data_IF_165753357245
#
_entry.id   IF_165753357245
#
_cell.length_a   1.000
_cell.length_b   1.000
_cell.length_c   1.000
_cell.angle_alpha   90.00
_cell.angle_beta   90.00
_cell.angle_gamma   90.00
#
_symmetry.space_group_name_H-M   'P 1'
#
loop_
_entity.id
_entity.type
_entity.pdbx_description
1 polymer ?
#
# COMPACT_ATOMS: atom_id res chain seq x y z
N UNK A 1 -0.09 4.25 -46.11
CA UNK A 1 -0.17 5.13 -46.09
C UNK A 1 1.14 5.10 -46.66
N UNK A 2 1.64 6.01 -47.81
CA UNK A 2 3.48 5.89 -48.43
C UNK A 2 3.56 7.32 -47.76
N UNK A 3 5.10 6.90 -46.93
CA UNK A 3 5.20 8.12 -46.14
C UNK A 3 5.69 8.68 -47.24
N UNK A 4 5.27 10.03 -47.81
CA UNK A 4 5.64 11.05 -48.65
C UNK A 4 6.84 11.87 -48.43
N UNK A 5 6.76 12.17 -46.75
CA UNK A 5 7.01 12.90 -46.19
C UNK A 5 8.83 12.25 -46.28
N UNK A 6 8.93 11.15 -46.39
CA UNK A 6 10.07 9.88 -46.24
C UNK A 6 10.65 10.32 -47.17
N UNK A 7 10.21 9.81 -48.06
CA UNK A 7 10.64 10.04 -49.58
C UNK A 7 11.34 11.32 -49.82
N UNK A 8 10.53 12.60 -49.75
CA UNK A 8 11.33 13.61 -49.86
C UNK A 8 12.28 13.91 -48.80
N UNK A 9 12.45 13.34 -47.87
CA UNK A 9 13.38 13.96 -46.91
C UNK A 9 14.67 12.88 -47.48
N UNK A 10 14.25 11.87 -47.81
CA UNK A 10 15.67 11.15 -49.03
C UNK A 10 16.03 11.82 -49.76
N UNK A 11 15.09 12.12 -50.69
CA UNK A 11 15.16 13.09 -52.21
C UNK A 11 15.89 13.80 -51.45
N UNK A 12 15.60 15.08 -50.74
CA UNK A 12 16.37 16.31 -50.32
C UNK A 12 17.88 15.96 -49.66
N UNK A 13 18.43 14.78 -48.70
CA UNK A 13 19.32 14.36 -48.25
C UNK A 13 20.40 13.72 -49.13
N UNK A 14 19.75 12.97 -50.25
CA UNK A 14 20.60 12.64 -51.38
C UNK A 14 21.03 13.63 -52.75
N UNK A 15 20.34 14.67 -53.03
CA UNK A 15 20.75 15.65 -53.66
C UNK A 15 21.96 16.11 -53.53
N UNK A 16 22.82 15.72 -54.40
CA UNK A 16 24.42 15.78 -54.60
C UNK A 16 24.79 17.49 -54.60
N UNK A 17 25.47 18.11 -53.29
CA UNK A 17 26.12 19.01 -53.64
C UNK A 17 27.51 18.55 -52.90
N UNK A 18 28.40 19.15 -53.70
CA UNK A 18 29.51 18.85 -54.26
C UNK A 18 30.87 18.92 -53.24
N UNK A 19 30.28 19.16 -51.91
CA UNK A 19 31.33 18.76 -50.88
C UNK A 19 30.84 17.30 -49.60
N UNK A 20 32.46 16.66 -50.03
CA UNK A 20 31.88 16.02 -48.90
C UNK A 20 31.82 16.07 -47.27
N UNK A 21 32.39 17.33 -46.66
CA UNK A 21 32.80 17.88 -45.66
C UNK A 21 30.86 18.27 -45.23
N UNK A 22 30.33 19.03 -46.21
CA UNK A 22 28.87 19.47 -45.64
C UNK A 22 28.14 18.40 -45.73
N UNK A 23 28.12 17.06 -46.63
CA UNK A 23 27.36 15.98 -45.84
C UNK A 23 27.80 14.83 -45.15
N UNK A 24 29.10 14.99 -44.32
CA UNK A 24 29.23 14.64 -43.36
C UNK A 24 29.17 15.57 -42.48
N UNK A 25 28.85 16.62 -41.84
CA UNK A 25 28.42 17.76 -40.89
C UNK A 25 27.01 17.19 -40.73
N UNK A 26 26.25 17.25 -42.09
CA UNK A 26 24.52 16.90 -42.24
C UNK A 26 24.06 15.70 -41.49
N UNK A 27 24.99 14.72 -41.78
CA UNK A 27 24.90 13.10 -41.11
C UNK A 27 24.98 12.90 -39.92
N UNK A 28 26.08 13.79 -39.62
CA UNK A 28 26.55 13.49 -37.63
C UNK A 28 25.09 14.59 -37.32
N UNK A 29 24.91 15.52 -37.41
CA UNK A 29 23.88 16.04 -36.90
C UNK A 29 22.16 15.67 -36.71
N UNK A 30 21.84 14.51 -38.26
CA UNK A 30 20.45 14.28 -38.39
C UNK A 30 21.19 12.82 -37.08
N UNK A 31 22.23 12.16 -37.16
CA UNK A 31 22.40 11.44 -36.03
C UNK A 31 22.17 11.68 -34.68
N UNK A 32 23.13 12.85 -34.32
CA UNK A 32 22.94 13.40 -32.89
C UNK A 32 21.56 13.79 -32.75
N UNK A 33 20.93 14.60 -33.58
CA UNK A 33 19.24 14.63 -33.16
C UNK A 33 18.30 13.29 -33.48
N UNK A 34 18.82 12.61 -34.11
CA UNK A 34 17.90 10.77 -34.30
C UNK A 34 18.38 10.20 -32.70
N UNK A 35 19.57 10.20 -32.33
CA UNK A 35 19.86 9.70 -30.72
C UNK A 35 18.67 10.71 -29.56
N UNK A 36 19.35 11.80 -29.79
CA UNK A 36 18.97 12.77 -28.59
C UNK A 36 17.03 12.04 -28.83
N UNK A 37 16.38 11.92 -29.62
CA UNK A 37 15.58 11.94 -29.89
C UNK A 37 14.96 10.45 -29.12
N UNK A 38 15.70 9.71 -29.89
CA UNK A 38 15.74 8.26 -28.99
C UNK A 38 16.03 7.91 -27.73
N UNK A 39 17.16 8.54 -27.23
CA UNK A 39 17.17 8.90 -25.73
C UNK A 39 15.73 9.32 -24.70
N UNK A 40 15.29 10.36 -25.12
CA UNK A 40 14.08 11.27 -24.51
C UNK A 40 13.27 10.14 -24.37
N UNK A 41 12.56 9.26 -25.88
CA UNK A 41 11.72 8.99 -26.10
C UNK A 41 12.02 7.22 -24.57
N UNK A 42 13.29 6.57 -24.67
CA UNK A 42 13.44 5.69 -24.38
C UNK A 42 13.43 6.33 -22.57
N UNK A 43 13.60 7.04 -21.96
CA UNK A 43 13.70 7.88 -20.66
C UNK A 43 12.04 8.00 -20.48
N UNK A 44 11.48 8.66 -21.39
CA UNK A 44 9.56 8.85 -21.28
C UNK A 44 9.35 7.70 -21.00
N UNK A 45 9.58 6.44 -21.74
CA UNK A 45 8.42 5.60 -21.61
C UNK A 45 9.21 4.18 -20.51
N UNK A 46 10.31 4.58 -19.93
CA UNK A 46 10.91 3.65 -18.57
C UNK A 46 9.56 4.63 -17.42
N UNK A 47 9.88 6.06 -17.15
CA UNK A 47 9.28 6.64 -16.58
C UNK A 47 7.67 6.04 -16.49
N UNK A 48 7.20 6.08 -17.88
CA UNK A 48 5.49 5.93 -17.94
C UNK A 48 5.39 4.44 -17.23
N UNK A 49 6.24 3.32 -17.50
CA UNK A 49 6.33 1.91 -17.33
C UNK A 49 6.28 2.47 -15.61
N UNK A 50 7.36 2.96 -15.01
CA UNK A 50 7.80 2.97 -14.02
C UNK A 50 6.52 3.74 -12.84
N UNK A 51 5.84 4.99 -13.50
CA UNK A 51 5.09 5.71 -13.08
C UNK A 51 3.72 4.57 -12.98
N UNK A 52 3.02 3.49 -13.78
CA UNK A 52 1.54 2.98 -13.98
C UNK A 52 2.62 1.53 -13.33
N UNK A 53 3.30 1.29 -13.41
CA UNK A 53 3.84 -0.03 -12.04
C UNK A 53 3.43 -0.12 -10.41
N UNK A 54 4.18 1.48 -10.13
CA UNK A 54 3.80 2.02 -9.03
C UNK A 54 2.69 2.17 -8.80
N UNK A 55 1.69 3.20 -9.51
CA UNK A 55 0.39 2.92 -9.29
C UNK A 55 -0.42 1.70 -8.80
N UNK A 56 -0.36 0.44 -10.49
CA UNK A 56 -1.03 -0.49 -9.78
C UNK A 56 -0.60 -0.82 -8.44
N UNK A 57 0.68 -1.11 -7.92
CA UNK A 57 1.36 -1.86 -6.85
C UNK A 57 0.47 -0.76 -5.01
N UNK A 58 0.39 0.03 -5.43
CA UNK A 58 -0.46 0.94 -4.20
C UNK A 58 -1.66 1.32 -4.19
N UNK A 59 -2.28 1.06 -5.54
CA UNK A 59 -3.55 0.95 -5.63
C UNK A 59 -4.13 -0.17 -5.15
N UNK A 60 -3.31 -1.74 -5.77
CA UNK A 60 -3.89 -2.71 -5.44
C UNK A 60 -3.66 -3.21 -3.63
N UNK A 61 -3.27 -2.64 -2.77
CA UNK A 61 -2.62 -2.61 -1.29
C UNK A 61 -3.58 -1.63 -0.29
N UNK A 62 -4.23 -0.85 -1.01
CA UNK A 62 -5.13 0.33 -0.44
C UNK A 62 -6.24 0.74 -0.99
N UNK A 63 -7.27 1.23 0.20
CA UNK A 63 -8.42 1.35 -0.55
C UNK A 63 -7.93 2.86 -1.28
N UNK A 64 -9.38 3.51 -2.23
CA UNK A 64 -9.31 4.51 -3.21
C UNK A 64 -9.44 5.99 -2.64
N UNK A 65 -10.34 5.44 -1.77
CA UNK A 65 -10.86 6.15 -0.43
C UNK A 65 -11.48 5.82 1.05
N UNK A 66 -10.50 6.97 1.51
CA UNK A 66 -11.44 6.79 2.89
C UNK A 66 -11.64 7.46 3.49
N UNK A 67 -13.07 7.44 3.95
CA UNK A 67 -13.87 8.52 4.86
C UNK A 67 -13.97 8.20 6.22
N UNK A 68 -13.01 9.41 7.22
CA UNK A 68 -12.99 9.62 8.51
C UNK A 68 -14.03 10.04 9.24
N UNK A 69 -14.49 9.52 9.88
CA UNK A 69 -15.45 10.36 11.04
C UNK A 69 -14.54 10.90 12.12
N UNK A 70 -15.42 11.70 12.97
CA UNK A 70 -14.53 12.64 14.35
C UNK A 70 -13.64 11.48 15.42
N UNK A 71 -13.00 12.18 16.25
CA UNK A 71 -11.99 11.19 16.75
C UNK A 71 -12.95 10.23 17.48
N UNK A 72 -14.13 10.35 17.66
CA UNK A 72 -15.15 9.31 18.75
C UNK A 72 -15.44 8.05 17.47
N UNK A 73 -15.00 7.96 16.33
CA UNK A 73 -15.33 7.28 15.19
C UNK A 73 -16.77 7.80 14.48
N UNK A 74 -17.26 6.31 13.64
CA UNK A 74 -18.64 6.42 13.13
C UNK A 74 -19.61 5.08 13.94
N UNK A 75 -20.43 5.64 14.86
CA UNK A 75 -21.04 4.87 15.14
C UNK A 75 -22.37 3.89 14.64
N UNK A 76 -22.68 4.62 13.31
CA UNK A 76 -23.50 3.86 12.75
C UNK A 76 -23.02 3.53 11.47
N UNK A 77 -21.98 3.15 11.34
CA UNK A 77 -21.13 2.63 10.03
C UNK A 77 -21.64 2.12 8.85
N UNK A 78 -22.37 1.00 9.40
CA UNK A 78 -23.61 0.24 8.73
C UNK A 78 -24.51 0.36 7.53
N UNK A 79 -25.08 2.45 8.41
CA UNK A 79 -25.93 3.16 7.28
C UNK A 79 -24.90 3.55 6.59
N UNK A 80 -24.31 4.38 6.79
CA UNK A 80 -23.19 4.56 6.00
C UNK A 80 -22.25 3.82 4.58
N UNK A 81 -21.90 2.34 5.16
CA UNK A 81 -22.23 1.39 4.04
C UNK A 81 -22.81 1.63 3.42
N UNK A 82 -23.78 1.15 3.83
CA UNK A 82 -25.18 0.96 2.56
C UNK A 82 -25.31 2.11 1.93
N UNK A 83 -25.08 3.15 2.41
CA UNK A 83 -25.51 4.53 1.66
C UNK A 83 -24.08 4.94 0.61
N UNK A 84 -23.18 4.25 0.73
CA UNK A 84 -21.86 4.30 -0.40
C UNK A 84 -21.87 3.78 -1.00
N UNK A 85 -22.14 2.23 -0.67
CA UNK A 85 -22.73 1.05 -1.72
C UNK A 85 -23.74 1.24 -3.28
N UNK A 86 -24.76 2.65 -2.37
CA UNK A 86 -25.14 3.08 -3.67
C UNK A 86 -24.76 3.11 -4.41
N UNK A 87 -23.58 4.07 -4.69
CA UNK A 87 -22.84 4.94 -5.76
C UNK A 87 -22.50 4.26 -7.02
N UNK A 88 -22.92 4.13 -8.02
CA UNK A 88 -22.56 2.98 -9.00
C UNK A 88 -21.10 3.28 -9.36
N UNK A 89 -20.31 3.89 -8.95
CA UNK A 89 -18.69 4.12 -8.97
C UNK A 89 -18.02 2.74 -7.76
N UNK A 90 -18.48 2.99 -7.01
CA UNK A 90 -18.02 2.28 -5.45
C UNK A 90 -18.63 0.69 -5.84
N UNK A 91 -17.24 0.22 -5.83
CA UNK A 91 -16.96 -1.25 -5.75
C UNK A 91 -17.60 -2.04 -4.93
N UNK A 92 -16.71 -1.60 -3.87
CA UNK A 92 -16.52 -2.09 -2.23
C UNK A 92 -16.44 -1.18 -1.26
N UNK A 93 -16.95 -1.94 -0.31
CA UNK A 93 -16.47 -0.58 0.52
C UNK A 93 -16.26 -1.61 2.50
N UNK A 94 -15.40 -1.52 3.44
CA UNK A 94 -15.15 -1.91 4.09
C UNK A 94 -14.99 -0.94 5.49
N UNK A 95 -15.42 -1.31 6.64
CA UNK A 95 -15.17 -0.75 7.59
C UNK A 95 -13.72 -0.81 8.49
N UNK A 96 -13.18 -0.05 8.94
CA UNK A 96 -12.11 -0.38 9.68
C UNK A 96 -11.78 0.41 10.75
N UNK A 97 -10.58 -0.09 11.60
CA UNK A 97 -10.38 1.18 13.00
C UNK A 97 -9.01 1.11 12.98
N UNK A 98 -8.21 2.31 13.49
CA UNK A 98 -6.97 2.66 13.27
C UNK A 98 -6.64 3.10 14.38
N UNK A 99 -5.16 2.77 14.35
CA UNK A 99 -4.75 3.29 15.93
C UNK A 99 -3.09 3.09 15.66
N UNK A 100 -2.51 3.54 16.48
CA UNK A 100 -1.07 3.40 16.97
C UNK A 100 -0.66 2.67 18.37
N UNK A 101 0.26 1.66 17.96
CA UNK A 101 0.78 0.67 18.62
C UNK A 101 2.01 0.27 19.12
N UNK A 102 2.66 -0.16 20.37
CA UNK A 102 4.11 -0.65 19.94
C UNK A 102 3.60 -2.08 20.35
N UNK A 103 4.46 -2.96 19.76
CA UNK A 103 4.98 -4.39 19.55
C UNK A 103 5.71 -4.64 20.26
N UNK A 104 5.40 -5.82 21.20
CA UNK A 104 6.67 -5.83 22.52
C UNK A 104 6.93 -7.68 21.96
N UNK A 105 7.56 -8.37 22.40
CA UNK A 105 8.09 -9.64 22.16
C UNK A 105 8.85 -9.37 23.98
N UNK A 106 9.21 -8.56 24.67
CA UNK A 106 10.12 -8.49 26.14
C UNK A 106 11.48 -7.98 25.40
N UNK A 107 12.41 -8.47 24.29
CA UNK A 107 13.50 -8.39 24.12
C UNK A 107 13.63 -7.06 23.48
N UNK A 108 12.68 -6.95 22.60
CA UNK A 108 12.70 -5.84 21.62
C UNK A 108 11.19 -5.19 21.41
N UNK A 109 10.79 -4.01 20.92
CA UNK A 109 10.17 -3.17 20.98
C UNK A 109 9.57 -2.44 19.37
N UNK A 110 8.81 -2.71 18.49
CA UNK A 110 8.57 -1.73 17.26
C UNK A 110 7.44 -1.06 17.92
N UNK A 111 7.26 0.43 16.97
CA UNK A 111 6.06 0.98 16.94
C UNK A 111 5.39 0.58 15.55
N UNK A 112 4.06 0.44 15.51
CA UNK A 112 3.26 0.26 14.61
C UNK A 112 1.92 0.78 14.00
N UNK A 113 1.38 0.93 12.93
CA UNK A 113 0.31 1.42 12.25
C UNK A 113 -0.94 -0.11 12.87
N UNK A 114 -1.98 -0.19 13.42
CA UNK A 114 -2.72 -1.20 14.15
C UNK A 114 -4.36 -0.69 12.65
N UNK A 115 -4.40 -1.38 12.26
CA UNK A 115 -5.60 -1.62 11.47
C UNK A 115 -6.34 -2.66 11.46
N UNK A 116 -7.48 -2.53 12.61
CA UNK A 116 -8.46 -3.61 12.54
C UNK A 116 -9.97 -3.76 11.43
N UNK A 117 -9.93 -4.92 10.66
CA UNK A 117 -10.27 -4.48 9.97
C UNK A 117 -11.46 -6.18 10.08
N UNK A 118 -12.33 -6.20 9.02
CA UNK A 118 -13.25 -7.16 9.46
C UNK A 118 -12.75 -8.37 8.24
N UNK A 119 -12.51 -9.15 8.17
CA UNK A 119 -11.69 -9.78 7.26
C UNK A 119 -12.13 -9.76 5.89
N UNK A 120 -13.44 -10.98 5.97
CA UNK A 120 -14.12 -10.64 4.50
C UNK A 120 -14.31 -9.44 3.87
N UNK A 121 -14.58 -8.48 4.22
CA UNK A 121 -14.98 -7.52 3.92
C UNK A 121 -13.58 -6.63 3.13
N UNK A 122 -12.58 -6.41 3.87
CA UNK A 122 -11.77 -5.97 3.78
C UNK A 122 -10.89 -6.70 1.96
N UNK A 123 -10.98 -7.89 1.79
CA UNK A 123 -10.75 -8.62 1.22
C UNK A 123 -11.26 -8.33 -0.35
N UNK A 124 -12.06 -7.32 0.01
CA UNK A 124 -13.12 -7.00 -1.60
C UNK A 124 -12.43 -5.69 -1.44
N UNK A 125 -12.10 -5.04 -0.97
CA UNK A 125 -11.67 -3.32 -0.98
C UNK A 125 -9.55 -3.44 -1.41
N UNK A 126 -9.19 -4.36 -0.66
CA UNK A 126 -7.31 -4.07 -0.59
C UNK A 126 -7.26 -6.42 -0.88
N UNK A 127 -6.34 -6.44 -1.50
CA UNK A 127 -6.03 -7.75 -1.68
C UNK A 127 -4.96 -8.23 -0.57
N UNK A 128 -5.13 -8.43 0.13
CA UNK A 128 -4.30 -8.55 1.28
C UNK A 128 -3.92 -10.11 1.45
N UNK A 129 -4.85 -10.78 0.95
CA UNK A 129 -5.14 -12.60 1.01
C UNK A 129 -4.19 -13.19 0.12
N UNK A 130 -4.04 -12.32 -1.04
CA UNK A 130 -3.18 -13.02 -2.30
C UNK A 130 -1.20 -12.28 -1.90
N UNK A 131 -0.76 -11.79 -1.07
CA UNK A 131 -0.24 -10.99 -0.55
C UNK A 131 0.76 -11.87 0.72
N UNK A 132 -0.12 -12.84 1.18
CA UNK A 132 0.51 -13.57 2.83
C UNK A 132 1.64 -14.34 2.14
N UNK A 133 2.26 -14.18 3.51
CA UNK A 133 3.59 -15.23 3.02
C UNK A 133 3.72 -16.58 3.77
N UNK A 134 2.69 -16.25 5.43
CA UNK A 134 2.12 -16.93 5.96
C UNK A 134 1.13 -16.88 6.82
N UNK A 135 0.51 -18.06 6.82
CA UNK A 135 -1.02 -18.32 7.69
C UNK A 135 -1.64 -17.64 6.47
N UNK A 136 -2.96 -17.04 7.17
CA UNK A 136 -4.12 -16.14 6.17
C UNK A 136 -4.87 -15.16 7.02
N UNK A 137 -5.34 -14.18 6.43
CA UNK A 137 -6.32 -13.41 6.76
C UNK A 137 -7.41 -13.82 7.51
N UNK A 138 -8.05 -14.85 7.02
CA UNK A 138 -9.33 -15.18 7.52
C UNK A 138 -8.98 -16.30 8.96
N UNK A 139 -7.57 -16.15 9.56
CA UNK A 139 -7.68 -17.05 10.53
C UNK A 139 -8.10 -15.59 12.12
N UNK A 140 -8.00 -14.39 11.36
CA UNK A 140 -8.39 -13.51 12.34
C UNK A 140 -9.99 -13.62 13.18
N UNK A 141 -9.86 -13.86 13.64
CA UNK A 141 -11.50 -14.46 14.58
C UNK A 141 -12.10 -13.24 15.74
N UNK A 142 -13.15 -12.51 16.19
CA UNK A 142 -13.57 -11.79 16.65
C UNK A 142 -13.11 -12.34 18.59
N UNK A 143 -12.51 -11.79 19.47
CA UNK A 143 -12.16 -12.35 20.01
C UNK A 143 -10.71 -13.36 20.44
N UNK A 144 -10.69 -13.45 19.25
CA UNK A 144 -9.31 -14.45 19.54
C UNK A 144 -7.92 -13.92 19.45
N UNK A 145 -8.34 -12.70 19.27
CA UNK A 145 -6.67 -11.32 19.53
C UNK A 145 -5.53 -12.09 18.70
N UNK A 146 -5.91 -12.26 17.76
CA UNK A 146 -5.01 -13.10 16.18
C UNK A 146 -4.72 -11.73 16.10
N UNK A 147 -3.24 -11.17 15.22
CA UNK A 147 -2.90 -10.69 14.81
C UNK A 147 -2.11 -10.68 13.33
N UNK A 148 -2.10 -10.41 12.55
CA UNK A 148 -0.99 -10.32 11.09
C UNK A 148 -0.21 -9.47 10.87
N UNK A 149 0.79 -9.79 10.67
CA UNK A 149 2.08 -8.55 10.51
C UNK A 149 2.59 -8.53 9.00
N UNK A 150 3.15 -7.73 8.88
CA UNK A 150 4.24 -7.30 7.89
C UNK A 150 5.66 -7.83 7.89
N UNK A 151 5.75 -8.42 6.86
CA UNK A 151 6.91 -9.32 7.08
C UNK A 151 8.37 -8.27 7.49
N UNK A 152 8.32 -7.14 7.41
CA UNK A 152 9.44 -6.37 7.88
C UNK A 152 9.27 -6.21 9.44
N UNK A 153 7.91 -6.05 10.23
CA UNK A 153 7.99 -6.21 11.85
C UNK A 153 8.41 -7.94 11.83
N UNK A 154 7.75 -8.96 11.35
CA UNK A 154 8.20 -10.20 11.69
C UNK A 154 10.12 -10.61 11.92
N UNK A 155 10.51 -10.00 10.69
CA UNK A 155 11.90 -9.79 10.42
C UNK A 155 12.93 -9.28 11.96
N UNK A 156 12.00 -8.10 12.37
CA UNK A 156 12.74 -7.08 12.83
C UNK A 156 12.43 -7.61 14.73
N UNK A 157 11.42 -7.99 14.77
CA UNK A 157 10.86 -8.90 15.89
C UNK A 157 11.36 -10.02 15.96
N UNK A 158 11.78 -11.04 15.30
CA UNK A 158 11.80 -12.63 14.95
C UNK A 158 10.93 -13.12 15.44
N UNK A 159 9.79 -12.94 14.98
CA UNK A 159 8.52 -13.37 15.05
C UNK A 159 7.94 -14.21 14.20
N UNK A 160 7.23 -15.62 14.85
CA UNK A 160 6.93 -16.30 13.27
C UNK A 160 4.92 -17.15 13.94
N UNK A 161 4.44 -17.28 12.58
CA UNK A 161 3.07 -17.71 12.83
C UNK A 161 2.81 -18.89 14.11
N UNK A 162 1.87 -18.59 15.00
CA UNK A 162 1.90 -19.07 16.02
C UNK A 162 2.62 -18.74 17.16
N UNK A 163 3.30 -17.22 17.18
CA UNK A 163 3.56 -16.77 18.69
C UNK A 163 3.55 -16.13 19.52
N UNK A 164 3.51 -15.43 20.15
CA UNK A 164 2.93 -14.67 20.98
C UNK A 164 3.48 -12.89 21.05
N UNK A 165 2.81 -12.20 20.94
CA UNK A 165 3.40 -10.58 21.03
C UNK A 165 2.70 -9.71 21.59
N UNK A 166 2.91 -9.06 22.59
CA UNK A 166 2.36 -7.79 23.51
C UNK A 166 2.33 -6.96 22.35
N UNK A 167 1.00 -5.85 22.51
CA UNK A 167 0.62 -4.59 21.99
C UNK A 167 0.12 -3.62 22.79
N UNK A 168 1.12 -2.60 22.49
CA UNK A 168 0.77 -1.37 23.88
C UNK A 168 0.16 -0.64 23.77
N UNK A 169 -1.04 0.05 23.49
CA UNK A 169 -1.56 1.32 22.93
C UNK A 169 -1.03 2.44 24.15
N UNK A 170 -0.68 3.97 22.93
CA UNK A 170 -0.43 4.55 23.81
C UNK A 170 -1.50 5.28 24.87
N UNK A 171 -2.45 5.40 23.88
CA UNK A 171 -3.83 5.81 24.70
C UNK A 171 -3.91 5.22 25.80
N UNK A 172 -3.27 5.47 27.35
CA UNK A 172 -3.59 5.21 28.31
C UNK A 172 -5.00 5.18 29.18
N UNK A 173 -5.29 4.57 30.19
CA UNK A 173 -6.34 4.93 31.45
C UNK A 173 -5.45 5.94 32.19
N UNK A 174 -6.13 7.00 32.22
CA UNK A 174 -5.76 7.58 34.06
C UNK A 174 -6.36 7.02 34.56
N UNK A 175 -5.20 6.82 35.23
CA UNK A 175 -5.85 5.63 37.15
C UNK A 175 -5.19 6.78 38.19
N UNK A 176 -5.85 6.95 39.69
CA UNK A 176 -5.11 7.28 40.60
C UNK A 176 -3.81 7.29 40.53
N UNK A 177 -3.00 5.83 40.14
CA UNK A 177 -1.51 6.09 40.22
C UNK A 177 -0.83 6.16 38.90
N UNK A 178 -1.56 7.37 38.21
CA UNK A 178 -0.87 7.93 36.90
C UNK A 178 -1.25 7.42 35.81
N UNK A 179 -1.10 7.49 34.52
CA UNK A 179 -1.40 7.14 33.04
C UNK A 179 -0.78 5.79 33.14
N UNK A 180 -1.68 4.93 33.05
CA UNK A 180 -1.15 3.49 32.53
C UNK A 180 -1.52 2.39 31.19
N UNK A 181 -0.54 2.59 30.55
CA UNK A 181 -0.70 1.85 28.54
C UNK A 181 -2.01 0.57 28.77
N UNK A 182 -2.63 0.51 28.53
CA UNK A 182 -3.36 -0.49 27.58
C UNK A 182 -1.87 -1.78 27.42
N UNK A 183 -2.46 -2.89 27.46
CA UNK A 183 -1.56 -3.95 27.21
C UNK A 183 -2.39 -5.02 26.64
N UNK A 184 -2.39 -5.56 25.79
CA UNK A 184 -3.34 -6.95 25.48
C UNK A 184 -2.47 -8.03 24.84
N UNK A 185 -2.22 -9.06 25.04
CA UNK A 185 -1.29 -10.26 24.32
C UNK A 185 -2.14 -10.81 23.45
N UNK A 186 -1.59 -10.62 21.51
CA UNK A 186 -1.86 -11.37 20.70
C UNK A 186 -1.21 -12.48 20.33
N UNK A 187 -2.04 -13.11 19.15
CA UNK A 187 -1.01 -14.62 18.87
C UNK A 187 -1.46 -14.21 17.38
N UNK A 188 0.24 -14.13 16.40
CA UNK A 188 0.85 -13.77 14.93
C UNK A 188 0.07 -15.43 14.37
N UNK A 189 -0.76 -15.12 14.21
CA UNK A 189 -1.91 -15.90 12.98
C UNK A 189 -1.41 -15.94 11.09
N UNK A 190 -0.60 -14.78 11.01
CA UNK A 190 -0.26 -14.73 9.75
C UNK A 190 0.68 -13.46 9.28
N UNK A 191 1.67 -13.91 8.57
CA UNK A 191 2.82 -12.76 7.64
C UNK A 191 2.31 -12.35 6.84
N UNK A 192 2.21 -11.14 6.24
CA UNK A 192 1.88 -10.92 4.56
C UNK A 192 3.41 -9.76 4.08
N UNK A 193 3.21 -9.73 2.86
CA UNK A 193 4.61 -8.98 2.36
C UNK A 193 3.98 -8.34 1.20
N UNK A 194 3.72 -7.54 1.09
CA UNK A 194 3.53 -6.35 -0.10
C UNK A 194 4.46 -5.37 -1.10
N UNK A 195 5.47 -6.19 -0.75
CA UNK A 195 7.05 -5.48 -1.62
C UNK A 195 6.70 -3.80 -1.18
N UNK A 196 6.31 -3.16 -0.22
CA UNK A 196 6.45 -2.13 0.22
C UNK A 196 6.81 -1.95 1.69
N UNK A 197 8.02 -1.26 1.84
CA UNK A 197 8.66 -1.44 2.82
C UNK A 197 8.11 -0.67 3.87
N UNK A 198 7.20 0.60 4.11
CA UNK A 198 7.04 1.36 4.76
C UNK A 198 5.41 0.25 5.24
N UNK A 199 4.28 -0.02 4.52
CA UNK A 199 3.63 -1.61 5.12
C UNK A 199 3.96 -2.43 5.77
N UNK A 200 5.03 -3.35 4.93
CA UNK A 200 5.46 -4.56 5.43
C UNK A 200 5.99 -4.15 6.78
N UNK A 201 6.91 -2.95 7.00
CA UNK A 201 7.76 -2.84 8.69
C UNK A 201 6.85 -1.56 9.52
N UNK A 202 5.62 -1.47 9.02
CA UNK A 202 5.07 -0.86 10.24
C UNK A 202 3.49 -1.14 9.98
N UNK A 203 2.60 -2.09 9.29
CA UNK A 203 1.52 -2.12 9.63
C UNK A 203 1.01 -3.50 10.16
N UNK A 204 -0.01 -3.72 11.30
CA UNK A 204 -0.38 -4.45 11.77
C UNK A 204 -1.73 -4.96 11.52
N UNK A 205 -2.22 -6.14 11.36
CA UNK A 205 -3.89 -6.30 11.21
C UNK A 205 -4.69 -6.85 12.16
N UNK A 206 -5.40 -6.57 12.61
CA UNK A 206 -6.12 -7.58 13.95
C UNK A 206 -8.00 -7.14 13.56
N UNK A 207 -8.22 -8.38 14.15
CA UNK A 207 -10.37 -8.11 14.07
C UNK A 207 -10.62 -7.01 13.98
N UNK A 208 -11.04 -6.17 13.60
CA UNK A 208 -11.92 -5.01 14.08
C UNK A 208 -12.60 -4.77 15.45
N UNK A 209 -13.11 -6.35 16.31
CA UNK A 209 -13.92 -5.86 17.40
C UNK A 209 -12.72 -6.19 18.38
N UNK A 210 -11.53 -6.88 18.19
CA UNK A 210 -10.47 -6.73 19.21
C UNK A 210 -9.83 -5.34 18.97
N UNK A 211 -9.65 -4.93 18.06
CA UNK A 211 -8.96 -3.16 17.45
C UNK A 211 -10.09 -2.46 18.60
N UNK A 212 -11.92 -2.37 18.37
CA UNK A 212 -12.48 -1.60 19.14
C UNK A 212 -12.14 -1.72 21.09
N UNK A 213 -11.93 -3.14 21.36
CA UNK A 213 -11.65 -3.74 22.61
C UNK A 213 -10.29 -3.02 23.01
N UNK A 214 -9.46 -2.81 22.50
CA UNK A 214 -8.22 -2.27 23.12
C UNK A 214 -8.10 -0.86 22.74
N UNK A 215 -9.19 -0.19 21.62
CA UNK A 215 -9.38 1.13 21.91
C UNK A 215 -9.93 1.74 22.20
N UNK A 216 -11.19 1.15 23.33
CA UNK A 216 -12.47 1.12 23.57
C UNK A 216 -13.34 1.98 22.70
N UNK A 217 -13.58 1.85 21.46
CA UNK A 217 -14.37 2.51 20.78
C UNK A 217 -15.75 2.41 21.07
N UNK A 218 -16.13 1.30 21.74
CA UNK A 218 -17.42 0.75 21.33
C UNK A 218 -17.61 0.00 19.85
N UNK A 219 -18.74 0.30 19.25
CA UNK A 219 -19.21 -0.42 18.13
C UNK A 219 -18.54 0.63 17.08
N UNK A 220 -18.13 1.80 17.28
CA UNK A 220 -18.01 3.09 16.22
C UNK A 220 -16.02 2.63 15.52
N UNK A 221 -16.28 3.10 14.10
CA UNK A 221 -14.99 2.46 13.46
C UNK A 221 -14.54 3.91 12.75
#
# INVERSE_FOLDING_TARGET
MRPFELFVGLRYTRAKRRTQFVSFISMISMAGIALGIAALITVMSVMNGFEKEIRARILGAAAHIQIQGPEEGIPDWQALDAAVKKHPEVTAAAPFVTGQGLLSTGSAVRGVYVRGIEPALEDTVADFSSHMRAGRIADLRPGGFGIVIGVGISRALQLSVGDRVTLISPQGQVTPAGLMPRLKQFTVVGIFGLDHNEFDSALALVHMQDAQVLYRMGEAV
#
